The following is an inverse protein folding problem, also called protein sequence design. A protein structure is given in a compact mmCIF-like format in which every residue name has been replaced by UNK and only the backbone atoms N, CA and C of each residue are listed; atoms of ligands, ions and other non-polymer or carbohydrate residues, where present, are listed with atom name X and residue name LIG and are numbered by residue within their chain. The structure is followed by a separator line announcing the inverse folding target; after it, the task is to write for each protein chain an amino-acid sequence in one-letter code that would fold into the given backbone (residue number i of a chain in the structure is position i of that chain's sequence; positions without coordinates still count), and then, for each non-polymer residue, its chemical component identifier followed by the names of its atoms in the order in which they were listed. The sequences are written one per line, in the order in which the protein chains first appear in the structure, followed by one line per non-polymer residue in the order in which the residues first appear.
data_IF_328076075661
#
_entry.id   IF_328076075661
#
_cell.length_a   1.000
_cell.length_b   1.000
_cell.length_c   1.000
_cell.angle_alpha   90.00
_cell.angle_beta   90.00
_cell.angle_gamma   90.00
#
_symmetry.space_group_name_H-M   'P 1'
#
loop_
_entity.id
_entity.type
_entity.pdbx_description
1 polymer ?
#
# COMPACT_ATOMS: atom_id res chain seq x y z
N UNK A 1 -20.72 -8.79 21.45
CA UNK A 1 -19.43 -9.38 21.34
C UNK A 1 -18.71 -10.28 20.32
N UNK A 2 -17.64 -9.76 20.36
CA UNK A 2 -16.35 -10.43 19.17
C UNK A 2 -16.21 -11.20 19.45
N UNK A 3 -16.69 -12.51 18.54
CA UNK A 3 -16.00 -13.81 18.60
C UNK A 3 -14.74 -13.89 18.34
N UNK A 4 -13.89 -14.72 18.73
CA UNK A 4 -12.33 -14.95 18.86
C UNK A 4 -11.88 -15.14 17.50
N UNK A 5 -12.74 -15.84 16.52
CA UNK A 5 -11.93 -16.30 15.10
C UNK A 5 -12.33 -14.84 14.18
N UNK A 6 -13.21 -13.86 14.50
CA UNK A 6 -13.84 -12.30 13.93
C UNK A 6 -12.57 -11.27 14.16
N UNK A 7 -12.22 -11.65 14.61
CA UNK A 7 -10.63 -10.70 15.91
C UNK A 7 -9.20 -11.02 14.86
N UNK A 8 -9.32 -12.99 14.59
CA UNK A 8 -8.04 -13.06 14.01
C UNK A 8 -8.58 -13.09 12.23
N UNK A 9 -9.72 -13.27 11.90
CA UNK A 9 -9.43 -12.52 10.64
C UNK A 9 -9.01 -11.21 10.23
N UNK A 10 -9.50 -10.34 11.07
CA UNK A 10 -9.16 -9.13 11.29
C UNK A 10 -7.79 -8.55 10.93
N UNK A 11 -7.17 -9.11 12.54
CA UNK A 11 -5.75 -8.92 11.83
C UNK A 11 -4.99 -9.81 11.15
N UNK A 12 -5.52 -10.60 10.28
CA UNK A 12 -4.59 -11.18 9.03
C UNK A 12 -5.02 -10.59 7.62
N UNK A 13 -6.17 -9.74 7.92
CA UNK A 13 -6.26 -8.70 6.94
C UNK A 13 -5.50 -7.73 7.17
N UNK A 14 -5.41 -7.37 7.98
CA UNK A 14 -4.20 -6.05 8.62
C UNK A 14 -2.62 -6.51 8.41
N UNK A 15 -2.36 -7.83 8.60
CA UNK A 15 -1.45 -8.46 8.69
C UNK A 15 -0.92 -8.01 6.70
N UNK A 16 -1.86 -8.56 6.01
CA UNK A 16 -1.64 -8.63 4.73
C UNK A 16 -1.15 -7.46 3.82
N UNK A 17 -2.10 -6.74 4.71
CA UNK A 17 -1.96 -5.04 3.78
C UNK A 17 -0.27 -4.34 4.05
N UNK A 18 0.46 -4.98 4.85
CA UNK A 18 1.46 -4.48 5.32
C UNK A 18 2.81 -5.46 4.24
N UNK A 19 4.09 -4.76 3.50
CA UNK A 19 5.01 -5.13 3.61
C UNK A 19 5.15 -6.86 3.51
N UNK A 20 5.21 -7.44 2.49
CA UNK A 20 5.78 -8.83 2.29
C UNK A 20 7.43 -8.93 3.30
N UNK A 21 7.21 -9.61 4.48
CA UNK A 21 8.46 -10.10 4.65
C UNK A 21 9.04 -11.03 4.31
N UNK A 22 10.68 -10.69 4.21
CA UNK A 22 11.60 -11.72 4.05
C UNK A 22 11.36 -12.91 4.77
N UNK A 23 11.63 -14.37 4.25
CA UNK A 23 11.70 -15.08 5.66
C UNK A 23 12.43 -15.37 6.30
N UNK A 24 13.73 -15.04 5.74
CA UNK A 24 14.87 -15.46 6.48
C UNK A 24 15.56 -13.79 7.21
N UNK A 25 14.33 -12.74 7.58
CA UNK A 25 14.53 -11.71 8.81
C UNK A 25 14.16 -12.33 9.98
N UNK A 26 15.53 -12.26 10.59
CA UNK A 26 15.60 -12.67 12.36
C UNK A 26 14.84 -11.54 12.93
N UNK A 27 14.49 -10.45 12.81
CA UNK A 27 13.79 -9.35 13.60
C UNK A 27 12.37 -9.13 12.65
N UNK A 28 11.13 -9.02 13.45
CA UNK A 28 10.00 -8.68 12.98
C UNK A 28 9.94 -6.69 13.38
N UNK A 29 10.12 -5.95 11.97
CA UNK A 29 9.49 -5.13 12.14
C UNK A 29 8.96 -4.24 13.24
N UNK A 30 9.06 -2.86 14.17
CA UNK A 30 8.52 -2.53 15.39
C UNK A 30 7.07 -2.19 14.90
N UNK A 31 6.43 -1.79 13.88
CA UNK A 31 4.57 -1.63 12.98
C UNK A 31 4.23 -3.68 13.24
N UNK A 32 4.61 -4.53 13.11
CA UNK A 32 4.24 -5.97 13.23
C UNK A 32 4.27 -5.75 14.92
N UNK A 33 5.28 -5.88 15.56
CA UNK A 33 4.78 -5.63 16.75
C UNK A 33 4.00 -5.09 18.01
N UNK A 34 3.79 -3.73 17.07
CA UNK A 34 3.03 -2.85 17.79
C UNK A 34 1.07 -2.91 17.41
N UNK A 35 1.24 -3.63 16.31
CA UNK A 35 0.00 -4.26 15.83
C UNK A 35 -0.15 -5.56 16.74
N UNK A 36 0.99 -6.07 16.84
CA UNK A 36 0.37 -7.59 17.55
C UNK A 36 -0.44 -7.09 19.03
N UNK A 37 0.77 -6.33 19.51
CA UNK A 37 0.32 -5.94 21.13
C UNK A 37 -0.97 -5.15 21.35
N UNK A 38 -1.63 -4.66 20.05
CA UNK A 38 -2.86 -4.06 20.48
C UNK A 38 -4.12 -5.11 20.14
N UNK A 39 -3.90 -5.98 19.51
CA UNK A 39 -4.67 -7.23 19.54
C UNK A 39 -4.47 -8.43 21.02
N UNK A 40 -3.18 -8.38 21.53
CA UNK A 40 -2.82 -9.06 22.57
C UNK A 40 -3.84 -8.88 23.83
N UNK A 41 -4.68 -10.20 24.57
CA UNK A 41 -5.45 -10.11 25.35
C UNK A 41 -4.93 -9.52 26.68
N UNK A 42 -5.31 -8.27 26.96
CA UNK A 42 -5.00 -7.62 27.97
C UNK A 42 -5.52 -8.51 29.45
N UNK A 43 -5.45 -8.53 30.86
CA UNK A 43 -5.42 -9.63 31.95
C UNK A 43 -6.91 -8.86 32.36
N UNK A 44 -6.77 -7.85 32.64
CA UNK A 44 -8.28 -7.08 33.08
C UNK A 44 -9.19 -6.90 32.30
N UNK A 45 -10.30 -8.10 32.22
CA UNK A 45 -10.83 -8.29 31.30
C UNK A 45 -12.65 -8.23 31.79
N UNK A 46 -12.68 -8.10 32.56
CA UNK A 46 -14.05 -7.53 33.28
C UNK A 46 -14.82 -7.01 32.75
N UNK A 47 -14.43 -5.44 32.67
CA UNK A 47 -15.11 -4.01 32.48
C UNK A 47 -15.04 -3.54 31.34
N UNK A 48 -14.06 -4.00 30.50
CA UNK A 48 -13.94 -3.48 28.51
C UNK A 48 -14.38 -3.72 28.00
N UNK A 49 -15.58 -4.71 27.86
CA UNK A 49 -16.04 -5.39 26.48
C UNK A 49 -16.70 -4.63 25.72
N UNK A 50 -16.54 -3.35 25.56
CA UNK A 50 -17.56 -2.33 25.14
C UNK A 50 -16.51 -1.54 24.54
N UNK A 51 -15.32 -1.38 24.97
CA UNK A 51 -14.09 -0.95 24.51
C UNK A 51 -13.78 -1.79 23.63
N UNK A 52 -13.63 -3.00 23.50
CA UNK A 52 -13.22 -4.25 22.51
C UNK A 52 -14.08 -4.26 21.57
N UNK A 53 -15.31 -4.03 21.66
CA UNK A 53 -16.21 -4.19 20.70
C UNK A 53 -15.84 -2.94 19.63
N UNK A 54 -15.80 -1.67 20.51
CA UNK A 54 -15.66 -0.46 19.67
C UNK A 54 -13.80 -0.39 18.37
N UNK A 55 -12.85 -0.69 19.27
CA UNK A 55 -11.41 -1.34 18.97
C UNK A 55 -11.76 -2.11 17.52
N UNK A 56 -12.93 -3.49 17.86
CA UNK A 56 -12.29 -3.92 16.84
C UNK A 56 -13.41 -3.39 15.46
N UNK A 57 -14.04 -2.74 15.43
CA UNK A 57 -14.88 -1.88 14.61
C UNK A 57 -14.10 -1.11 13.83
N UNK A 58 -13.55 -0.22 14.89
CA UNK A 58 -12.28 0.68 14.09
C UNK A 58 -11.18 -0.27 13.14
N UNK A 59 -10.89 -1.50 13.78
CA UNK A 59 -9.58 -1.89 12.88
C UNK A 59 -10.36 -2.75 11.71
N UNK A 60 -11.38 -2.95 11.56
CA UNK A 60 -12.10 -3.47 10.46
C UNK A 60 -12.59 -2.18 9.37
N UNK A 61 -12.76 -0.73 9.81
CA UNK A 61 -12.62 0.38 8.94
C UNK A 61 -11.40 0.51 8.46
N UNK A 62 -9.95 0.42 9.05
CA UNK A 62 -8.57 0.16 8.72
C UNK A 62 -8.56 -0.31 7.69
N UNK A 63 -8.80 -1.62 7.56
CA UNK A 63 -8.69 -3.03 6.92
C UNK A 63 -9.01 -2.72 5.39
N UNK A 64 -10.44 -1.81 5.61
CA UNK A 64 -11.20 -1.57 4.53
C UNK A 64 -10.61 -0.36 4.11
N UNK A 65 -10.04 0.51 4.69
CA UNK A 65 -9.61 1.74 4.24
C UNK A 65 -8.30 1.30 3.23
N UNK A 66 -7.39 0.42 4.14
CA UNK A 66 -6.02 0.52 3.59
C UNK A 66 -6.33 -0.54 2.39
N UNK A 67 -7.31 -1.33 1.78
CA UNK A 67 -7.62 -2.31 0.74
C UNK A 67 -7.96 -1.19 -0.48
N UNK A 68 -9.17 0.05 -0.03
CA UNK A 68 -9.17 1.25 -1.19
C UNK A 68 -8.04 1.70 -1.63
N UNK A 69 -7.05 1.75 -0.38
CA UNK A 69 -5.93 2.57 -0.78
C UNK A 69 -5.25 2.01 -1.95
N UNK A 70 -5.10 0.24 -2.04
CA UNK A 70 -4.69 0.00 -2.66
C UNK A 70 -4.78 -0.21 -4.13
N UNK A 71 -6.11 -0.23 -3.87
CA UNK A 71 -7.24 -0.03 -5.34
C UNK A 71 -7.09 1.20 -5.37
N UNK A 72 -7.02 2.15 -5.25
CA UNK A 72 -6.94 3.58 -5.45
C UNK A 72 -5.88 3.72 -6.10
N UNK A 73 -4.43 3.61 -6.04
CA UNK A 73 -3.29 3.44 -6.07
C UNK A 73 -3.03 2.81 -7.78
N UNK A 74 -3.96 1.61 -7.68
CA UNK A 74 -3.34 0.83 -8.76
C UNK A 74 -4.30 1.46 -9.90
N UNK A 75 -5.81 1.93 -9.67
CA UNK A 75 -6.40 3.37 -10.73
C UNK A 75 -5.82 3.70 -11.08
N UNK A 76 -5.40 5.07 -10.05
CA UNK A 76 -4.36 5.78 -10.59
C UNK A 76 -3.01 5.61 -11.71
N UNK A 77 -2.60 4.85 -11.20
CA UNK A 77 -1.35 4.18 -12.25
C UNK A 77 -2.00 3.75 -13.51
N UNK A 78 -2.91 3.09 -13.49
CA UNK A 78 -3.35 2.68 -14.87
C UNK A 78 -4.01 3.66 -15.83
N UNK A 79 -4.50 4.50 -14.84
CA UNK A 79 -5.44 5.69 -16.08
C UNK A 79 -4.67 6.78 -16.02
N UNK A 80 -3.61 7.27 -15.01
CA UNK A 80 -2.66 8.63 -15.18
C UNK A 80 -1.28 8.08 -14.82
N UNK A 81 -1.03 7.49 -16.44
CA UNK A 81 0.74 6.54 -16.59
C UNK A 81 1.63 7.83 -16.21
N UNK A 82 1.30 9.19 -17.02
CA UNK A 82 1.72 10.32 -17.16
C UNK A 82 2.00 10.99 -15.62
N UNK A 83 1.51 10.68 -14.84
CA UNK A 83 1.11 11.87 -13.41
C UNK A 83 2.85 11.86 -13.08
N UNK A 84 3.40 10.98 -13.40
CA UNK A 84 5.23 11.13 -12.25
C UNK A 84 6.06 11.88 -13.33
N UNK A 85 5.60 11.89 -14.56
CA UNK A 85 6.44 12.61 -16.00
C UNK A 85 6.48 14.15 -15.66
N UNK A 86 7.48 14.78 -15.77
CA UNK A 86 7.73 15.90 -15.78
C UNK A 86 7.30 16.62 -16.91
N UNK A 87 7.15 17.91 -16.66
CA UNK A 87 6.93 18.77 -17.86
C UNK A 87 7.49 18.87 -18.96
N UNK A 88 8.89 19.37 -19.07
CA UNK A 88 9.74 19.17 -19.59
C UNK A 88 9.60 18.00 -20.75
N UNK A 89 9.91 16.73 -19.98
CA UNK A 89 9.60 15.35 -20.63
C UNK A 89 8.74 15.45 -21.59
N UNK A 90 7.10 15.20 -20.96
CA UNK A 90 5.90 15.70 -21.39
C UNK A 90 6.41 16.89 -23.02
N UNK A 91 6.66 17.64 -23.04
CA UNK A 91 6.85 18.47 -24.22
C UNK A 91 7.97 17.86 -25.22
N UNK A 92 8.89 17.01 -24.72
CA UNK A 92 9.81 16.61 -25.45
C UNK A 92 9.59 15.25 -26.17
N UNK A 93 8.38 14.45 -25.54
CA UNK A 93 7.83 13.06 -26.47
C UNK A 93 6.63 13.86 -27.06
N UNK A 94 6.18 14.82 -27.08
CA UNK A 94 5.79 15.53 -27.87
C UNK A 94 5.57 15.97 -28.74
N UNK A 95 7.18 16.54 -28.70
CA UNK A 95 7.74 17.11 -30.07
C UNK A 95 7.99 16.04 -31.15
N UNK A 96 8.61 15.06 -30.34
CA UNK A 96 8.76 13.86 -30.86
C UNK A 96 7.91 12.66 -31.53
N UNK A 97 6.64 12.78 -30.98
CA UNK A 97 5.40 12.32 -31.44
C UNK A 97 4.74 13.12 -32.69
N UNK A 98 5.14 14.87 -32.99
CA UNK A 98 4.23 15.35 -34.24
C UNK A 98 5.52 15.34 -35.22
N UNK A 99 7.08 15.01 -34.81
CA UNK A 99 8.14 15.11 -35.67
C UNK A 99 8.66 16.60 -35.84
N UNK A 100 9.00 17.09 -34.48
CA UNK A 100 9.44 19.17 -34.06
C UNK A 100 10.78 18.56 -33.32
N UNK A 101 11.25 17.60 -32.75
CA UNK A 101 12.34 16.33 -32.20
C UNK A 101 12.40 15.27 -33.41
N UNK A 102 13.35 15.45 -34.07
CA UNK A 102 13.61 13.75 -35.04
C UNK A 102 14.79 13.49 -34.63
N UNK A 103 15.12 12.04 -34.32
CA UNK A 103 15.96 11.45 -33.31
C UNK A 103 17.58 11.54 -34.63
N UNK A 104 18.91 11.60 -34.17
CA UNK A 104 20.14 11.98 -34.74
C UNK A 104 20.11 10.65 -35.45
N UNK A 105 19.89 10.82 -36.88
CA UNK A 105 20.37 9.88 -38.22
C UNK A 105 22.09 9.59 -37.83
N UNK A 106 21.63 8.06 -38.05
CA UNK A 106 22.84 7.64 -37.90
C UNK A 106 24.15 8.08 -39.07
N UNK A 107 24.94 9.23 -38.65
CA UNK A 107 26.02 9.33 -39.89
C UNK A 107 26.73 8.22 -39.98
N UNK A 108 26.88 7.06 -40.96
CA UNK A 108 27.83 6.41 -41.47
C UNK A 108 29.16 7.39 -41.80
N UNK A 109 30.00 6.57 -40.46
CA UNK A 109 31.44 7.36 -40.57
C UNK A 109 32.18 6.47 -41.55
N UNK A 110 31.94 7.12 -43.04
CA UNK A 110 32.71 6.97 -44.10
C UNK A 110 32.91 7.98 -44.73
N UNK A 111 34.22 8.30 -44.48
CA UNK A 111 35.26 9.69 -44.76
C UNK A 111 36.40 9.57 -43.86
#
# INVERSE_FOLDING_TARGET
MTAAPHLRSIYRSLLRELPPRPVLARKRPPIHNRLRASFAPTKDNSLEADTAAVAAAEAEQLAAYLRAQRTYVTLLERYNPGMDMDEEERVRLSARRVGMDLPKEFKDRLN
#
